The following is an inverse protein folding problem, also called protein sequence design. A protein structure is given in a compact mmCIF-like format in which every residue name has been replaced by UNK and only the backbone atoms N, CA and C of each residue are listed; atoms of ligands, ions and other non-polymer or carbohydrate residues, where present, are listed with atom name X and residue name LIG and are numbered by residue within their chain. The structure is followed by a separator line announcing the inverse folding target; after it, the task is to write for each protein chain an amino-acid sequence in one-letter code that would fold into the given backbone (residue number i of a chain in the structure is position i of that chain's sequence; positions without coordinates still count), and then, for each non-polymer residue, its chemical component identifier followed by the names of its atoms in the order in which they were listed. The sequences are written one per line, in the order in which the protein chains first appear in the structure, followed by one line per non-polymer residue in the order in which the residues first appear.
data_IF_803343033847
#
_entry.id   IF_803343033847
#
_cell.length_a   1.000
_cell.length_b   1.000
_cell.length_c   1.000
_cell.angle_alpha   90.00
_cell.angle_beta   90.00
_cell.angle_gamma   90.00
#
_symmetry.space_group_name_H-M   'P 1'
#
loop_
_entity.id
_entity.type
_entity.pdbx_description
1 polymer ?
#
# COMPACT_ATOMS: atom_id res chain seq x y z
N UNK A 1 10.67 41.94 -2.69
CA UNK A 1 8.81 41.54 -3.31
C UNK A 1 9.67 41.95 -4.55
N UNK A 2 10.02 43.07 -5.20
CA UNK A 2 10.00 43.75 -6.59
C UNK A 2 11.39 42.49 -7.77
N UNK A 3 12.22 41.99 -7.51
CA UNK A 3 13.15 41.37 -7.69
C UNK A 3 12.65 40.00 -7.72
N UNK A 4 12.20 39.48 -6.83
CA UNK A 4 11.37 38.35 -6.19
C UNK A 4 10.34 37.81 -7.41
N UNK A 5 9.42 39.01 -7.64
CA UNK A 5 8.38 39.26 -8.84
C UNK A 5 8.89 38.69 -10.10
N UNK A 6 9.92 39.39 -10.27
CA UNK A 6 10.64 39.92 -11.70
C UNK A 6 10.95 38.49 -12.35
N UNK A 7 11.78 37.73 -11.26
CA UNK A 7 12.64 36.52 -11.64
C UNK A 7 11.23 34.87 -11.59
N UNK A 8 10.06 35.66 -10.99
CA UNK A 8 9.06 34.39 -11.32
C UNK A 8 8.14 34.82 -12.56
N UNK A 9 8.04 36.31 -12.99
CA UNK A 9 7.94 36.09 -14.35
C UNK A 9 8.59 35.92 -15.37
N UNK A 10 10.07 36.01 -15.58
CA UNK A 10 10.68 35.59 -16.38
C UNK A 10 11.28 34.31 -16.47
N UNK A 11 10.57 33.60 -15.31
CA UNK A 11 10.63 32.22 -15.49
C UNK A 11 9.80 31.24 -15.71
N UNK A 12 8.74 32.01 -15.84
CA UNK A 12 7.04 31.81 -16.09
C UNK A 12 6.18 30.80 -15.21
N UNK A 13 6.67 31.77 -14.07
CA UNK A 13 6.40 30.64 -12.63
C UNK A 13 5.11 30.73 -12.38
N UNK A 14 3.90 30.15 -12.39
CA UNK A 14 2.61 30.73 -11.63
C UNK A 14 2.47 30.42 -10.20
N UNK A 15 1.94 30.72 -9.35
CA UNK A 15 1.57 30.23 -7.89
C UNK A 15 0.73 29.34 -7.73
N UNK A 16 1.25 28.34 -6.94
CA UNK A 16 -0.23 27.01 -6.48
C UNK A 16 -1.21 26.93 -5.92
N UNK A 17 -1.15 28.34 -5.35
CA UNK A 17 -1.96 28.94 -4.26
C UNK A 17 -3.27 29.19 -4.83
N UNK A 18 -3.56 29.45 -5.59
CA UNK A 18 -4.55 29.93 -6.88
C UNK A 18 -6.03 29.65 -6.81
N UNK A 19 -5.68 27.87 -6.78
CA UNK A 19 -7.04 27.55 -7.30
C UNK A 19 -7.67 26.22 -6.26
N UNK A 20 -9.14 27.40 -5.94
CA UNK A 20 -9.47 26.89 -5.06
C UNK A 20 -10.84 25.29 -5.90
N UNK A 21 -10.33 24.12 -5.33
CA UNK A 21 -11.12 23.20 -5.26
C UNK A 21 -12.17 22.93 -3.70
N UNK A 22 -12.80 23.66 -3.44
CA UNK A 22 -13.61 23.31 -2.41
C UNK A 22 -13.24 22.20 -1.58
N UNK A 23 -12.56 23.37 -0.11
CA UNK A 23 -12.47 23.22 0.97
C UNK A 23 -12.20 23.74 1.74
N UNK A 24 -12.51 24.40 2.84
CA UNK A 24 -12.20 25.99 3.58
C UNK A 24 -11.03 25.57 3.87
N UNK A 25 -10.03 26.87 3.43
CA UNK A 25 -8.09 26.76 3.84
C UNK A 25 -8.57 27.39 5.63
N UNK A 26 -7.90 26.54 5.95
CA UNK A 26 -7.35 26.87 7.33
C UNK A 26 -6.94 28.08 7.55
N UNK A 27 -5.84 28.46 6.57
CA UNK A 27 -4.42 28.97 6.58
C UNK A 27 -4.69 30.46 6.10
N UNK A 28 -5.72 30.71 5.75
CA UNK A 28 -6.35 32.21 5.43
C UNK A 28 -6.28 32.88 6.15
N UNK A 29 -6.97 32.04 7.22
CA UNK A 29 -7.39 32.84 8.97
C UNK A 29 -6.10 33.07 9.22
N UNK A 30 -4.95 32.48 9.57
CA UNK A 30 -4.17 32.34 10.36
C UNK A 30 -3.13 33.05 9.90
N UNK A 31 -2.61 33.18 8.41
CA UNK A 31 -1.09 33.32 7.81
C UNK A 31 -1.42 35.08 6.84
N UNK A 32 -2.43 35.42 6.34
CA UNK A 32 -3.05 35.76 5.83
C UNK A 32 -2.78 35.73 4.02
N UNK A 33 -3.48 36.44 2.95
CA UNK A 33 -3.21 36.48 1.75
C UNK A 33 -1.78 36.70 1.17
N UNK A 34 -1.01 36.64 1.49
CA UNK A 34 0.30 37.55 1.08
C UNK A 34 1.33 35.94 1.10
N UNK A 35 1.33 34.80 1.16
CA UNK A 35 2.31 33.57 0.93
C UNK A 35 2.38 32.66 -0.09
N UNK A 36 3.55 32.87 -0.59
CA UNK A 36 3.25 31.45 -2.02
C UNK A 36 4.10 30.40 -1.71
N UNK A 37 3.36 29.15 -1.44
CA UNK A 37 4.21 28.11 -0.90
C UNK A 37 4.60 26.91 -2.01
N UNK A 38 4.38 27.20 -3.34
CA UNK A 38 4.39 26.50 -4.46
C UNK A 38 4.49 26.97 -5.31
N UNK A 39 5.66 26.65 -6.14
CA UNK A 39 6.05 27.73 -8.00
C UNK A 39 6.07 26.43 -9.19
N UNK A 40 5.03 26.54 -10.05
CA UNK A 40 4.69 25.80 -11.14
C UNK A 40 5.02 26.43 -12.93
N UNK A 41 6.08 25.80 -13.32
CA UNK A 41 6.08 26.67 -14.76
C UNK A 41 4.72 25.94 -15.55
N UNK A 42 4.33 26.72 -16.78
CA UNK A 42 3.11 26.67 -17.49
C UNK A 42 2.96 25.05 -18.29
N UNK A 43 4.20 24.89 -18.37
CA UNK A 43 4.68 23.24 -19.26
C UNK A 43 4.12 22.42 -18.24
N UNK A 44 4.55 22.67 -17.20
CA UNK A 44 3.90 21.25 -15.68
C UNK A 44 2.27 21.36 -15.83
N UNK A 45 2.01 23.23 -15.51
CA UNK A 45 0.55 22.99 -15.66
C UNK A 45 -0.33 22.64 -16.23
N UNK A 46 0.02 22.00 -17.95
CA UNK A 46 -0.52 21.79 -18.95
C UNK A 46 -0.70 20.37 -18.95
N UNK A 47 0.20 19.48 -18.03
CA UNK A 47 0.81 18.06 -17.64
C UNK A 47 -0.80 17.59 -17.36
N UNK A 48 -1.10 18.60 -16.20
CA UNK A 48 -2.06 18.12 -15.08
C UNK A 48 -3.25 18.87 -15.00
N UNK A 49 -4.30 19.17 -16.05
CA UNK A 49 -5.75 19.43 -16.20
C UNK A 49 -6.36 19.82 -14.73
N UNK A 50 -6.38 18.27 -14.40
CA UNK A 50 -7.34 17.99 -12.93
C UNK A 50 -6.39 17.62 -12.01
N UNK A 51 -5.76 18.66 -11.25
CA UNK A 51 -4.87 18.55 -9.73
C UNK A 51 -6.04 19.55 -8.58
N UNK A 52 -5.66 18.90 -7.34
CA UNK A 52 -6.25 19.56 -6.56
C UNK A 52 -5.13 19.23 -5.32
N UNK A 53 -4.92 20.85 -4.41
CA UNK A 53 -3.85 20.96 -3.57
C UNK A 53 -4.71 21.02 -2.02
N UNK A 54 -3.92 20.32 -1.27
CA UNK A 54 -4.32 20.06 -0.08
C UNK A 54 -3.25 20.13 1.14
N UNK A 55 -3.59 21.04 2.19
CA UNK A 55 -2.51 21.02 3.11
C UNK A 55 -2.69 20.17 4.10
N UNK A 56 -1.69 19.50 4.55
CA UNK A 56 -1.96 18.31 5.51
C UNK A 56 -1.52 18.60 6.93
N UNK A 57 -2.13 18.94 7.86
CA UNK A 57 -1.69 19.13 9.18
C UNK A 57 -0.96 18.20 9.60
N UNK A 58 0.74 18.73 9.81
CA UNK A 58 1.85 17.25 10.20
C UNK A 58 1.78 18.31 12.09
N UNK A 59 1.32 17.26 12.76
CA UNK A 59 1.74 17.65 14.40
C UNK A 59 3.27 18.08 15.25
N UNK A 60 4.06 17.80 14.37
CA UNK A 60 5.45 17.92 15.11
C UNK A 60 5.97 19.04 14.10
N UNK A 61 5.89 19.54 12.84
CA UNK A 61 6.26 20.34 12.20
C UNK A 61 6.06 21.92 12.31
N UNK A 62 6.46 22.61 12.20
CA UNK A 62 5.78 24.15 11.96
C UNK A 62 6.00 24.23 10.58
N UNK A 63 6.01 23.50 9.46
CA UNK A 63 5.69 23.86 8.07
C UNK A 63 4.55 22.40 8.42
N UNK A 64 3.07 22.89 7.20
CA UNK A 64 2.37 22.49 6.69
C UNK A 64 2.66 21.80 5.23
N UNK A 65 2.96 20.20 5.28
CA UNK A 65 3.08 19.83 3.70
C UNK A 65 1.91 20.24 3.29
N UNK A 66 2.49 20.07 1.93
CA UNK A 66 1.49 20.84 0.58
C UNK A 66 1.55 19.35 -0.08
N UNK A 67 0.29 18.65 -0.11
CA UNK A 67 -0.19 17.46 -1.24
C UNK A 67 -0.64 17.93 -2.52
N UNK A 68 -0.16 18.08 -3.94
CA UNK A 68 -0.52 17.91 -4.72
C UNK A 68 -0.85 16.88 -5.21
N UNK A 69 -2.31 16.58 -5.78
CA UNK A 69 -2.65 15.04 -6.10
C UNK A 69 -3.00 15.77 -8.09
N UNK A 70 -2.34 15.11 -8.27
CA UNK A 70 -2.31 15.59 -10.12
C UNK A 70 -3.15 14.26 -10.67
N UNK A 71 -4.22 13.31 -9.78
CA UNK A 71 -4.71 12.37 -10.57
C UNK A 71 -6.02 12.74 -11.21
N UNK A 72 -6.49 13.91 -11.03
CA UNK A 72 -7.92 14.38 -11.30
C UNK A 72 -8.76 13.05 -10.40
N UNK A 73 -10.23 13.92 -10.51
CA UNK A 73 -11.38 13.13 -10.13
C UNK A 73 -11.45 11.37 -11.07
N UNK A 74 -10.18 10.96 -11.25
CA UNK A 74 -10.39 9.51 -10.95
C UNK A 74 -10.68 9.02 -9.12
N UNK A 75 -11.88 9.54 -8.72
CA UNK A 75 -12.68 9.06 -7.66
C UNK A 75 -12.22 7.82 -8.29
N UNK A 76 -11.45 6.56 -7.19
CA UNK A 76 -11.19 5.36 -7.02
C UNK A 76 -11.83 4.69 -7.92
N UNK A 77 -12.06 4.18 -9.23
CA UNK A 77 -12.97 2.98 -9.49
C UNK A 77 -12.28 2.14 -8.97
N UNK A 78 -12.47 2.05 -7.77
CA UNK A 78 -12.37 0.21 -7.57
C UNK A 78 -13.36 -0.71 -8.15
N UNK A 79 -12.68 -0.58 -9.54
CA UNK A 79 -13.07 -1.95 -9.98
C UNK A 79 -12.95 -3.03 -9.18
N UNK A 80 -13.90 -3.68 -8.49
CA UNK A 80 -14.36 -4.63 -7.70
C UNK A 80 -13.93 -5.77 -8.68
N UNK A 81 -12.40 -5.56 -9.03
CA UNK A 81 -11.67 -7.15 -9.45
C UNK A 81 -11.81 -7.65 -8.04
N UNK A 82 -12.46 -8.72 -7.47
CA UNK A 82 -12.26 -9.77 -6.60
C UNK A 82 -11.03 -9.28 -6.02
N UNK A 83 -10.72 -8.17 -4.99
CA UNK A 83 -9.80 -8.29 -4.04
C UNK A 83 -9.59 -9.48 -3.25
N UNK A 84 -8.53 -10.34 -3.39
CA UNK A 84 -8.16 -11.31 -2.95
C UNK A 84 -7.77 -10.90 -1.47
N UNK A 85 -8.22 -11.45 -0.39
CA UNK A 85 -7.89 -10.77 1.45
C UNK A 85 -6.04 -10.81 1.17
N UNK A 86 -5.87 -9.56 1.50
CA UNK A 86 -4.37 -9.71 2.01
C UNK A 86 -4.71 -8.90 3.50
N UNK A 87 -3.58 -9.51 4.41
CA UNK A 87 -3.22 -8.89 5.84
C UNK A 87 -2.50 -8.24 5.91
N UNK A 88 -2.98 -7.00 6.62
CA UNK A 88 -1.91 -5.65 6.61
C UNK A 88 -1.28 -5.84 8.17
N UNK A 89 -0.32 -5.46 7.89
CA UNK A 89 0.43 -5.05 8.78
C UNK A 89 -0.11 -4.57 10.08
N UNK A 90 0.07 -3.25 9.67
CA UNK A 90 -0.64 -1.80 10.23
C UNK A 90 -2.00 -2.64 11.64
N UNK A 91 -2.62 -3.86 11.17
CA UNK A 91 -3.57 -3.71 12.24
C UNK A 91 -3.19 -4.71 13.59
N UNK A 92 -1.45 -4.86 13.20
CA UNK A 92 -0.75 -5.45 14.18
C UNK A 92 -0.72 -4.37 15.62
N UNK A 93 -0.74 -3.19 15.17
CA UNK A 93 -1.04 -1.94 15.85
C UNK A 93 -2.59 -1.69 16.45
N UNK A 94 -3.68 -2.36 16.24
CA UNK A 94 -5.01 -2.17 16.92
C UNK A 94 -4.67 -3.44 17.73
N UNK A 95 -5.37 -2.82 18.94
CA UNK A 95 -5.59 -3.43 19.92
C UNK A 95 -6.41 -4.44 20.26
N UNK A 96 -7.59 -4.90 19.12
CA UNK A 96 -8.83 -5.14 18.85
C UNK A 96 -8.25 -6.51 18.11
N UNK A 97 -7.21 -6.45 17.02
CA UNK A 97 -7.01 -7.44 16.39
C UNK A 97 -6.98 -8.85 17.48
N UNK A 98 -6.70 -8.99 18.51
CA UNK A 98 -6.17 -10.23 19.12
C UNK A 98 -7.63 -11.06 19.56
N UNK A 99 -8.35 -10.28 19.73
CA UNK A 99 -9.77 -10.42 19.87
C UNK A 99 -10.72 -10.55 18.70
N UNK A 100 -10.63 -10.09 17.41
CA UNK A 100 -11.54 -10.68 16.42
C UNK A 100 -10.62 -11.82 15.59
N UNK A 101 -9.19 -11.95 16.14
CA UNK A 101 -8.69 -13.40 15.51
C UNK A 101 -9.37 -14.59 16.52
N UNK A 102 -9.63 -14.26 17.80
CA UNK A 102 -9.66 -15.26 18.54
C UNK A 102 -11.52 -15.06 17.96
N UNK A 103 -12.00 -14.70 18.04
CA UNK A 103 -13.53 -14.44 17.57
C UNK A 103 -13.97 -15.46 16.57
N UNK A 104 -13.23 -14.88 15.53
CA UNK A 104 -13.29 -15.73 13.87
C UNK A 104 -13.26 -17.09 14.58
N UNK A 105 -11.62 -17.30 15.11
CA UNK A 105 -11.30 -18.74 15.24
C UNK A 105 -11.49 -19.60 16.14
N UNK A 106 -12.34 -19.33 17.32
CA UNK A 106 -13.13 -19.70 18.01
C UNK A 106 -14.61 -20.14 17.91
N UNK A 107 -15.23 -19.53 16.66
CA UNK A 107 -16.65 -19.61 16.04
C UNK A 107 -17.09 -21.11 15.91
N UNK A 108 -16.19 -22.29 16.02
CA UNK A 108 -16.55 -23.65 15.33
C UNK A 108 -15.13 -24.59 15.54
N UNK A 109 -15.91 -25.66 15.42
CA UNK A 109 -14.76 -26.57 15.66
C UNK A 109 -14.19 -27.79 14.59
N UNK A 110 -14.52 -26.45 13.43
CA UNK A 110 -14.11 -27.37 12.08
C UNK A 110 -12.50 -27.33 11.82
N UNK A 111 -12.49 -27.86 10.44
CA UNK A 111 -11.16 -28.00 10.06
C UNK A 111 -10.17 -27.15 10.38
N UNK A 112 -8.90 -26.84 10.29
CA UNK A 112 -7.44 -25.59 10.74
C UNK A 112 -8.22 -24.80 8.93
N UNK A 113 -7.73 -25.36 8.25
CA UNK A 113 -7.82 -24.51 6.55
C UNK A 113 -9.52 -24.04 6.04
N UNK A 114 -10.75 -24.73 6.65
CA UNK A 114 -11.84 -23.82 6.56
C UNK A 114 -12.16 -23.06 7.53
N UNK A 115 -11.58 -22.83 8.68
CA UNK A 115 -11.01 -21.69 9.64
C UNK A 115 -10.98 -20.81 9.47
N UNK A 116 -9.32 -21.01 8.72
CA UNK A 116 -8.60 -19.67 7.95
C UNK A 116 -9.47 -18.58 7.07
N UNK A 117 -10.46 -19.89 6.12
CA UNK A 117 -11.43 -19.08 4.94
C UNK A 117 -12.13 -18.67 6.15
N UNK A 118 -13.35 -18.87 6.95
CA UNK A 118 -13.59 -17.94 7.64
C UNK A 118 -13.16 -16.72 8.46
N UNK A 119 -12.18 -17.20 8.73
CA UNK A 119 -11.39 -16.21 9.45
C UNK A 119 -11.54 -14.66 8.45
N UNK A 120 -10.72 -14.95 7.10
CA UNK A 120 -10.74 -14.85 5.84
C UNK A 120 -11.65 -13.43 5.97
N UNK A 121 -12.92 -13.90 5.94
CA UNK A 121 -13.91 -13.37 5.87
C UNK A 121 -14.62 -12.43 7.18
N UNK A 122 -14.41 -13.16 8.57
CA UNK A 122 -14.50 -12.38 9.15
C UNK A 122 -13.97 -10.41 9.10
N UNK A 123 -12.26 -10.95 9.13
CA UNK A 123 -11.16 -9.99 9.07
C UNK A 123 -11.58 -8.89 7.89
N UNK A 124 -12.15 -9.50 6.73
CA UNK A 124 -12.37 -8.83 5.97
C UNK A 124 -13.93 -7.59 6.24
N UNK A 125 -14.51 -8.12 6.69
CA UNK A 125 -15.67 -7.24 7.03
C UNK A 125 -15.16 -6.51 8.42
N UNK A 126 -14.57 -6.84 9.63
CA UNK A 126 -14.10 -5.95 10.68
C UNK A 126 -12.95 -4.90 9.78
N UNK A 127 -12.40 -5.48 9.26
CA UNK A 127 -11.29 -4.45 8.47
C UNK A 127 -12.36 -3.28 7.93
N UNK A 128 -13.09 -3.11 7.12
CA UNK A 128 -13.85 -2.38 6.36
C UNK A 128 -14.03 -1.35 7.53
N UNK A 129 -15.11 -1.93 8.63
CA UNK A 129 -15.57 -1.50 9.53
C UNK A 129 -14.52 -0.42 10.31
N UNK A 130 -13.13 -1.01 10.56
CA UNK A 130 -12.26 -0.42 10.72
C UNK A 130 -11.46 0.39 10.06
N UNK A 131 -11.71 0.60 8.77
CA UNK A 131 -11.42 2.08 7.85
C UNK A 131 -12.00 3.01 8.21
N UNK A 132 -13.26 2.34 8.41
CA UNK A 132 -14.64 3.76 8.62
C UNK A 132 -14.48 4.47 10.01
N UNK A 133 -14.17 3.64 11.37
CA UNK A 133 -14.09 4.05 12.11
C UNK A 133 -12.46 4.97 12.49
N UNK A 134 -11.58 4.55 11.88
CA UNK A 134 -10.19 5.29 11.71
C UNK A 134 -10.46 7.14 11.06
N UNK A 135 -11.14 6.90 9.66
CA UNK A 135 -11.48 8.47 9.10
C UNK A 135 -12.34 9.17 10.31
N UNK A 136 -13.16 8.53 10.59
CA UNK A 136 -13.91 9.28 11.76
C UNK A 136 -13.20 9.90 12.51
N UNK A 137 -12.30 8.93 13.43
CA UNK A 137 -11.51 9.27 14.40
C UNK A 137 -10.47 10.37 14.18
N UNK A 138 -10.02 10.56 12.96
CA UNK A 138 -8.50 10.96 12.14
C UNK A 138 -9.37 12.49 12.11
N UNK A 139 -10.81 12.38 11.82
CA UNK A 139 -11.61 14.05 11.43
C UNK A 139 -11.91 14.50 12.62
N UNK A 140 -12.58 13.57 14.04
CA UNK A 140 -12.76 14.20 15.18
C UNK A 140 -11.63 15.14 15.73
N UNK A 141 -10.28 14.07 16.01
CA UNK A 141 -8.55 14.80 16.28
C UNK A 141 -8.75 16.17 15.62
N UNK A 142 -8.74 16.14 14.29
CA UNK A 142 -8.48 17.36 13.52
C UNK A 142 -9.10 18.68 13.77
N UNK A 143 -10.30 17.87 13.95
CA UNK A 143 -11.65 19.19 14.02
C UNK A 143 -11.18 19.37 16.03
N UNK A 144 -10.96 18.44 16.54
CA UNK A 144 -10.62 19.03 18.37
C UNK A 144 -8.74 19.67 18.01
N UNK A 145 -8.19 19.70 17.47
CA UNK A 145 -7.22 19.87 16.98
C UNK A 145 -6.82 21.59 16.99
N UNK A 146 -7.63 21.84 15.87
CA UNK A 146 -8.24 23.08 15.44
C UNK A 146 -9.15 24.07 16.81
N UNK A 147 -9.52 23.21 17.21
CA UNK A 147 -10.67 23.85 18.25
C UNK A 147 -9.94 24.34 18.98
N UNK A 148 -9.00 23.67 19.27
CA UNK A 148 -8.21 24.23 20.80
C UNK A 148 -6.89 25.03 20.33
N UNK A 149 -6.62 25.08 18.82
CA UNK A 149 -5.79 26.43 18.55
C UNK A 149 -6.25 27.71 18.34
N UNK A 150 -7.74 27.91 18.73
CA UNK A 150 -8.74 28.77 18.34
C UNK A 150 -8.84 29.93 20.01
N UNK A 151 -8.06 28.61 20.92
CA UNK A 151 -8.30 28.88 22.11
C UNK A 151 -7.45 29.87 22.64
N UNK A 152 -7.14 29.98 24.11
CA UNK A 152 -6.22 31.24 24.81
C UNK A 152 -5.25 29.73 25.08
N UNK A 153 -3.79 29.99 24.85
CA UNK A 153 -3.19 28.68 25.16
C UNK A 153 -2.71 28.87 26.72
N UNK A 154 -3.22 27.77 27.71
CA UNK A 154 -3.41 27.23 28.79
C UNK A 154 -2.25 26.14 28.76
N UNK A 155 -1.94 26.10 30.03
CA UNK A 155 -1.42 24.31 29.99
C UNK A 155 -2.27 22.82 30.09
N UNK A 156 -3.45 23.44 30.50
CA UNK A 156 -4.10 22.45 30.13
C UNK A 156 -4.74 22.26 28.67
N UNK A 157 -4.71 22.95 28.09
CA UNK A 157 -5.16 23.26 26.08
C UNK A 157 -3.59 22.61 25.88
N UNK A 158 -2.51 22.67 26.42
CA UNK A 158 -0.88 22.31 25.57
C UNK A 158 -1.19 21.43 25.96
N UNK A 159 -1.56 20.30 27.06
CA UNK A 159 -1.32 18.84 27.75
C UNK A 159 -2.72 18.14 26.62
N UNK A 160 -3.85 18.98 26.20
CA UNK A 160 -4.43 18.14 25.70
C UNK A 160 -4.36 17.96 23.66
N UNK A 161 -3.99 19.01 23.55
CA UNK A 161 -3.14 19.16 22.50
C UNK A 161 -1.89 18.45 21.66
N UNK A 162 -1.14 18.08 22.74
CA UNK A 162 0.12 17.08 23.28
C UNK A 162 -0.60 15.66 22.99
N UNK A 163 -1.65 15.33 23.68
CA UNK A 163 -2.42 13.52 23.61
C UNK A 163 -3.05 14.04 22.46
N UNK A 164 -3.54 14.59 21.29
CA UNK A 164 -4.07 14.64 20.25
C UNK A 164 -2.79 14.30 19.28
N UNK A 165 -1.92 15.22 19.05
CA UNK A 165 -0.64 14.90 18.53
C UNK A 165 -0.27 13.78 18.46
N UNK A 166 0.12 13.04 19.81
CA UNK A 166 0.64 11.52 19.91
C UNK A 166 -0.62 10.63 19.11
N UNK A 167 -1.93 10.70 19.61
CA UNK A 167 -3.17 10.04 18.90
C UNK A 167 -2.50 10.35 17.14
N UNK A 168 -3.08 11.26 17.19
CA UNK A 168 -2.88 11.35 15.26
C UNK A 168 -0.98 11.01 14.80
N UNK A 169 -0.56 10.63 15.59
CA UNK A 169 0.95 10.40 15.22
C UNK A 169 1.25 8.39 15.00
N UNK A 170 0.28 8.20 16.05
CA UNK A 170 0.04 6.44 15.82
C UNK A 170 -0.89 6.02 14.71
N UNK A 171 -1.52 7.20 14.40
CA UNK A 171 -2.35 6.54 13.24
C UNK A 171 -1.45 6.67 11.68
N UNK A 172 -0.55 7.53 11.73
CA UNK A 172 0.20 7.99 11.17
C UNK A 172 1.77 6.95 10.46
N UNK A 173 2.05 5.96 11.96
CA UNK A 173 2.54 5.02 12.14
C UNK A 173 1.78 3.65 11.96
N UNK A 174 0.49 3.58 11.78
CA UNK A 174 0.06 2.85 11.02
C UNK A 174 -0.28 3.14 9.58
N UNK A 175 -0.15 4.38 8.82
CA UNK A 175 -0.55 4.68 7.61
C UNK A 175 0.88 3.59 6.87
N UNK A 176 2.49 4.59 6.94
CA UNK A 176 2.84 4.02 7.35
C UNK A 176 3.79 2.55 6.97
N UNK A 177 3.26 1.82 8.19
CA UNK A 177 3.22 0.28 7.92
C UNK A 177 2.79 -0.27 6.59
N UNK A 178 1.23 0.59 6.65
CA UNK A 178 0.62 0.21 5.54
C UNK A 178 1.32 0.26 4.06
N UNK A 179 1.99 1.49 4.02
CA UNK A 179 2.96 1.78 3.00
C UNK A 179 3.98 1.45 2.78
N UNK A 180 4.53 0.81 3.38
CA UNK A 180 5.95 0.32 3.51
C UNK A 180 5.81 -1.38 2.70
N UNK A 181 4.53 -2.01 3.59
CA UNK A 181 4.33 -3.14 2.97
C UNK A 181 3.72 -3.34 1.77
N UNK A 182 3.05 -2.31 1.38
CA UNK A 182 2.39 -2.61 0.03
C UNK A 182 3.82 -1.60 -1.70
N UNK A 183 4.70 -0.89 -0.54
CA UNK A 183 5.82 -0.49 -1.47
C UNK A 183 6.95 -1.26 -1.70
N UNK A 184 6.92 -2.62 -1.01
CA UNK A 184 7.88 -3.24 -1.34
C UNK A 184 8.97 -3.02 -1.24
N UNK A 185 9.74 -2.23 0.03
CA UNK A 185 11.05 -1.76 0.48
C UNK A 185 11.72 -1.01 -0.93
N UNK A 186 11.08 -1.01 -1.81
CA UNK A 186 11.68 -0.20 -3.13
C UNK A 186 11.44 1.25 -3.26
N UNK A 187 10.73 1.69 -2.16
CA UNK A 187 10.04 3.57 -2.44
C UNK A 187 11.47 4.10 -2.71
N UNK A 188 12.35 4.50 -2.04
CA UNK A 188 13.92 5.58 -1.85
C UNK A 188 14.37 4.86 -3.26
N UNK A 189 14.99 3.92 -3.66
CA UNK A 189 15.48 4.08 -4.78
C UNK A 189 14.43 3.71 -6.69
N UNK A 190 13.36 3.62 -5.92
CA UNK A 190 12.68 3.47 -7.67
C UNK A 190 11.69 4.80 -8.05
N UNK A 191 11.48 5.78 -7.47
CA UNK A 191 10.74 6.99 -7.82
C UNK A 191 11.08 8.07 -8.78
N UNK A 192 12.23 7.58 -8.86
CA UNK A 192 12.67 8.21 -10.17
C UNK A 192 11.58 7.76 -12.05
N UNK A 193 11.55 6.73 -11.93
CA UNK A 193 11.37 6.12 -13.11
C UNK A 193 9.91 5.29 -13.33
N UNK A 194 9.09 4.90 -12.72
CA UNK A 194 7.65 4.40 -12.64
C UNK A 194 6.55 4.73 -11.81
N UNK A 195 6.02 5.64 -12.70
CA UNK A 195 4.71 5.97 -12.36
C UNK A 195 3.90 5.91 -14.01
N UNK A 196 3.90 5.85 -15.10
CA UNK A 196 2.91 5.15 -16.17
C UNK A 196 2.73 3.62 -15.80
N UNK A 197 1.64 3.12 -15.33
CA UNK A 197 0.91 1.81 -15.34
C UNK A 197 1.45 1.39 -16.63
N UNK A 198 2.54 0.62 -16.79
CA UNK A 198 3.13 -0.26 -18.22
C UNK A 198 1.63 -0.99 -18.46
N UNK A 199 0.68 -0.36 -19.08
CA UNK A 199 -0.47 -0.77 -19.12
C UNK A 199 0.06 -1.68 -20.97
N UNK A 200 0.22 -3.20 -21.53
CA UNK A 200 -0.11 -3.52 -22.40
C UNK A 200 -0.83 -3.29 -23.29
N UNK A 201 -0.56 -2.60 -23.85
CA UNK A 201 -1.95 -1.76 -25.21
C UNK A 201 -1.94 -3.03 -26.38
N UNK A 202 -0.91 -3.86 -26.48
CA UNK A 202 -1.27 -5.23 -27.42
C UNK A 202 -0.02 -5.87 -27.01
N UNK A 203 -0.52 -7.06 -27.67
CA UNK A 203 0.78 -8.31 -27.99
C UNK A 203 0.38 -8.33 -29.39
N UNK A 204 1.49 -9.12 -29.55
CA UNK A 204 1.95 -9.68 -31.57
C UNK A 204 1.46 -10.81 -30.80
N UNK A 205 1.15 -11.80 -31.77
CA UNK A 205 0.81 -13.38 -31.81
C UNK A 205 1.11 -14.19 -32.76
N UNK A 206 1.74 -15.34 -32.81
CA UNK A 206 2.38 -15.92 -33.68
C UNK A 206 1.82 -15.69 -35.07
N UNK A 207 1.20 -14.97 -35.86
CA UNK A 207 1.02 -15.04 -37.00
C UNK A 207 1.49 -13.52 -37.35
N UNK A 208 2.29 -12.85 -36.32
CA UNK A 208 2.64 -11.32 -36.23
C UNK A 208 1.42 -10.45 -36.52
N UNK A 209 0.34 -10.50 -36.39
CA UNK A 209 -1.17 -9.52 -35.73
C UNK A 209 -0.98 -8.90 -35.02
N UNK A 210 -1.08 -7.53 -34.72
CA UNK A 210 -1.49 -6.80 -33.24
C UNK A 210 -2.85 -7.22 -32.72
N UNK A 211 -2.49 -7.74 -31.32
CA UNK A 211 -4.16 -7.93 -30.91
C UNK A 211 -4.09 -6.51 -29.62
N UNK A 212 -5.45 -6.30 -29.43
CA UNK A 212 -5.55 -5.67 -28.40
C UNK A 212 -6.66 -5.88 -27.30
N UNK A 213 -7.32 -7.14 -27.73
CA UNK A 213 -8.38 -7.73 -26.76
C UNK A 213 -7.77 -8.59 -25.65
N UNK A 214 -8.48 -8.11 -24.66
CA UNK A 214 -7.95 -9.04 -23.10
C UNK A 214 -8.15 -10.14 -23.55
N UNK A 215 -9.54 -11.25 -24.21
CA UNK A 215 -9.36 -12.48 -24.21
C UNK A 215 -9.01 -12.99 -24.38
N UNK A 216 -7.75 -12.21 -25.87
CA UNK A 216 -7.07 -12.82 -26.90
C UNK A 216 -5.86 -12.76 -25.70
N UNK A 217 -5.02 -11.43 -25.42
CA UNK A 217 -4.37 -11.66 -24.02
C UNK A 217 -4.08 -12.88 -23.56
N UNK A 218 -5.00 -13.19 -22.98
CA UNK A 218 -4.91 -14.63 -21.87
C UNK A 218 -4.45 -15.95 -22.50
N UNK A 219 -5.63 -16.09 -23.63
CA UNK A 219 -5.19 -17.00 -25.01
C UNK A 219 -3.44 -17.21 -25.18
N UNK A 220 -2.70 -15.78 -25.51
CA UNK A 220 -1.79 -15.97 -26.19
C UNK A 220 -0.60 -16.45 -25.07
N UNK A 221 -1.09 -15.63 -23.89
CA UNK A 221 0.14 -15.78 -22.96
C UNK A 221 0.18 -17.15 -22.82
N UNK A 222 -1.46 -18.18 -22.38
CA UNK A 222 -1.91 -19.17 -22.39
C UNK A 222 -0.75 -20.13 -23.03
N UNK A 223 -1.14 -20.28 -24.33
CA UNK A 223 -0.55 -21.13 -25.16
C UNK A 223 0.86 -20.95 -25.54
N UNK A 224 1.64 -19.56 -24.94
CA UNK A 224 2.81 -19.70 -24.56
C UNK A 224 3.36 -20.18 -23.96
N UNK A 225 2.76 -20.22 -22.69
CA UNK A 225 3.54 -21.02 -21.06
C UNK A 225 3.23 -22.80 -20.83
N UNK A 226 2.00 -22.71 -22.51
CA UNK A 226 1.96 -23.91 -22.49
C UNK A 226 2.83 -24.68 -23.38
N UNK A 227 3.50 -24.17 -24.53
CA UNK A 227 4.48 -24.55 -25.16
C UNK A 227 5.71 -24.27 -24.93
N UNK A 228 6.20 -23.37 -24.08
CA UNK A 228 7.43 -23.18 -23.28
C UNK A 228 7.30 -24.29 -22.33
N UNK A 229 6.58 -24.82 -21.41
CA UNK A 229 6.56 -25.79 -20.36
C UNK A 229 6.24 -27.13 -21.34
N UNK A 230 5.57 -27.16 -22.44
CA UNK A 230 5.50 -28.50 -23.36
C UNK A 230 6.96 -29.40 -23.22
N UNK A 231 6.78 -30.56 -22.88
CA UNK A 231 8.09 -31.36 -23.05
C UNK A 231 8.35 -31.15 -24.42
N UNK A 232 9.58 -30.81 -25.09
CA UNK A 232 10.16 -31.16 -26.35
C UNK A 232 10.36 -32.86 -26.04
N UNK A 233 10.19 -33.43 -26.26
CA UNK A 233 10.32 -34.77 -26.29
C UNK A 233 11.71 -35.19 -26.67
N UNK A 234 12.83 -34.89 -25.99
CA UNK A 234 14.22 -34.83 -26.33
C UNK A 234 14.19 -36.25 -25.96
N UNK A 235 14.48 -37.20 -27.20
CA UNK A 235 14.63 -38.86 -26.76
C UNK A 235 15.98 -39.30 -25.66
N UNK A 236 15.52 -39.34 -24.85
CA UNK A 236 16.67 -40.25 -23.69
C UNK A 236 17.09 -38.90 -23.48
N UNK A 237 16.79 -38.80 -21.86
CA UNK A 237 17.51 -38.02 -21.05
C UNK A 237 18.12 -39.07 -20.14
N UNK A 238 18.28 -40.03 -20.37
CA UNK A 238 18.70 -41.18 -19.58
C UNK A 238 20.70 -40.84 -19.56
N UNK A 239 21.40 -40.53 -20.17
CA UNK A 239 22.81 -40.29 -20.08
C UNK A 239 23.22 -39.35 -19.00
N UNK A 240 22.28 -38.04 -19.05
CA UNK A 240 22.04 -37.19 -18.19
C UNK A 240 21.87 -37.43 -16.81
N UNK A 241 20.59 -38.35 -16.71
CA UNK A 241 20.46 -38.60 -15.08
C UNK A 241 22.00 -39.82 -14.57
N UNK A 242 22.39 -40.39 -15.90
CA UNK A 242 23.68 -41.34 -15.32
C UNK A 242 24.82 -40.70 -14.84
N UNK A 243 24.77 -39.32 -15.52
CA UNK A 243 26.10 -38.29 -14.96
C UNK A 243 25.40 -37.84 -13.41
N UNK A 244 24.55 -37.60 -12.87
CA UNK A 244 23.89 -37.19 -11.67
C UNK A 244 23.96 -38.26 -10.47
N UNK A 245 25.41 -37.93 -9.73
CA UNK A 245 25.62 -38.48 -8.22
C UNK A 245 24.65 -37.82 -7.30
N UNK A 246 24.22 -38.95 -6.78
CA UNK A 246 23.41 -38.84 -5.51
C UNK A 246 23.62 -37.68 -4.26
N UNK A 247 23.30 -36.77 -4.39
CA UNK A 247 23.75 -35.80 -3.31
C UNK A 247 23.12 -35.63 -1.74
N UNK A 248 21.78 -36.55 -2.09
CA UNK A 248 21.67 -36.68 -0.75
C UNK A 248 21.96 -38.40 -0.35
N UNK A 249 22.45 -37.93 0.59
CA UNK A 249 22.59 -39.51 1.75
C UNK A 249 21.60 -40.13 2.14
N UNK A 250 21.66 -41.70 2.27
CA UNK A 250 20.95 -42.00 2.91
C UNK A 250 20.46 -41.88 4.50
N UNK A 251 21.35 -41.38 5.02
CA UNK A 251 20.75 -41.17 6.64
C UNK A 251 20.49 -39.56 6.61
N UNK A 252 20.34 -38.52 5.15
CA UNK A 252 19.73 -37.54 4.84
C UNK A 252 18.45 -37.86 4.67
N UNK A 253 18.30 -38.45 3.50
CA UNK A 253 17.06 -38.81 3.01
C UNK A 253 16.05 -39.64 4.18
N UNK A 254 16.68 -40.28 4.98
CA UNK A 254 16.07 -40.95 6.20
C UNK A 254 15.65 -39.71 7.13
N UNK A 255 16.65 -38.83 7.28
CA UNK A 255 15.76 -37.87 8.22
C UNK A 255 14.55 -37.08 7.50
N UNK A 256 14.62 -36.30 6.16
CA UNK A 256 13.42 -36.13 5.02
C UNK A 256 12.36 -36.62 5.05
N UNK A 257 12.55 -38.06 5.56
CA UNK A 257 11.86 -38.72 5.80
C UNK A 257 11.04 -39.30 7.07
N UNK A 258 10.73 -38.61 8.05
CA UNK A 258 10.48 -38.38 9.55
C UNK A 258 9.39 -37.86 9.02
N UNK A 259 8.24 -37.79 10.29
CA UNK A 259 7.23 -36.74 10.46
C UNK A 259 7.96 -35.47 11.33
N UNK A 260 7.01 -34.41 10.92
CA UNK A 260 7.54 -33.02 10.81
C UNK A 260 6.97 -32.89 12.47
N UNK A 261 7.81 -32.01 13.50
CA UNK A 261 7.57 -31.91 14.50
C UNK A 261 6.61 -30.42 14.60
N UNK A 262 6.15 -30.35 15.96
CA UNK A 262 5.41 -29.02 15.76
C UNK A 262 6.08 -27.91 16.16
N UNK A 263 7.64 -28.46 16.93
CA UNK A 263 8.42 -27.15 17.10
C UNK A 263 9.81 -26.60 15.88
N UNK A 264 9.70 -27.50 14.93
CA UNK A 264 10.54 -27.73 13.90
C UNK A 264 9.73 -26.92 13.07
N UNK A 265 8.13 -26.89 12.57
CA UNK A 265 7.35 -26.05 11.79
C UNK A 265 7.18 -24.82 12.49
N UNK A 266 7.05 -24.75 13.96
CA UNK A 266 7.50 -22.77 14.77
C UNK A 266 8.54 -22.43 14.21
N UNK A 267 9.66 -23.43 14.42
CA UNK A 267 11.04 -22.22 13.76
C UNK A 267 11.24 -22.43 12.39
N UNK A 268 10.58 -23.26 11.65
CA UNK A 268 10.40 -22.74 10.44
C UNK A 268 9.65 -21.77 9.98
N UNK A 269 8.49 -21.35 10.61
CA UNK A 269 7.41 -20.34 10.33
C UNK A 269 8.47 -18.93 11.02
N UNK A 270 8.83 -19.16 12.34
CA UNK A 270 9.87 -17.63 12.37
C UNK A 270 11.41 -17.54 12.06
N UNK A 271 11.47 -18.16 11.31
CA UNK A 271 12.59 -18.12 9.97
C UNK A 271 12.29 -17.07 9.26
N UNK A 272 10.82 -17.31 8.50
CA UNK A 272 10.45 -16.21 7.08
C UNK A 272 10.14 -15.00 7.54
N UNK A 273 11.02 -13.93 6.96
CA UNK A 273 10.53 -12.17 7.17
C UNK A 273 9.52 -11.92 7.31
N UNK A 274 9.15 -11.44 8.49
CA UNK A 274 7.94 -11.22 9.18
C UNK A 274 7.07 -10.95 7.80
N UNK A 275 7.29 -9.53 7.04
CA UNK A 275 6.57 -9.01 6.36
C UNK A 275 6.19 -9.85 4.47
N UNK A 276 7.34 -10.95 4.81
CA UNK A 276 7.04 -11.61 3.10
C UNK A 276 5.63 -12.49 3.36
N UNK A 277 5.24 -11.80 1.63
CA UNK A 277 3.82 -12.35 1.17
C UNK A 277 4.10 -13.52 1.29
N UNK A 278 2.82 -14.74 1.68
CA UNK A 278 2.37 -15.57 1.28
C UNK A 278 1.34 -15.49 0.44
N UNK A 279 2.00 -16.62 -0.95
CA UNK A 279 1.28 -16.65 -2.33
C UNK A 279 -0.15 -16.45 -2.71
N UNK A 280 -0.94 -17.61 -1.48
CA UNK A 280 -2.43 -17.82 -1.84
C UNK A 280 -3.61 -17.47 -1.19
N UNK A 281 -2.97 -17.71 0.60
CA UNK A 281 -4.15 -17.65 1.38
C UNK A 281 -4.31 -15.82 2.10
N UNK A 282 -3.60 -14.90 1.49
CA UNK A 282 -3.23 -13.32 1.93
C UNK A 282 -2.89 -12.96 3.25
N UNK A 283 -2.34 -14.03 4.02
CA UNK A 283 -1.66 -13.79 5.25
C UNK A 283 -0.11 -13.66 5.09
N UNK A 284 0.26 -12.90 6.13
CA UNK A 284 1.54 -12.67 6.29
C UNK A 284 2.66 -13.51 7.05
N UNK A 285 3.84 -13.74 7.35
CA UNK A 285 4.34 -15.19 8.03
C UNK A 285 4.11 -14.10 9.77
N UNK A 286 4.43 -13.12 9.86
CA UNK A 286 3.92 -11.84 10.73
C UNK A 286 2.30 -12.72 11.65
N UNK A 287 1.62 -13.19 11.11
CA UNK A 287 0.55 -13.48 11.44
C UNK A 287 0.37 -15.04 12.23
N UNK A 288 1.47 -16.00 11.99
CA UNK A 288 1.67 -17.03 12.35
C UNK A 288 2.44 -17.25 13.53
#
# INVERSE_FOLDING_TARGET
MNAFREALEECELNDLSGTLGKEVDWLEIIFGKDWIEGLINQELWNLFNDYSVQHLQHGLSDHCPVLVDTRGDESLQSNDHHKQFRFNADWLLNKELDEQVKHGWLSNEKETLTKLKELVVHLSKWTKKEKWARERRLKDLNYRMLELSSKEISDEVLVEMTKIKLEMNLEADREELFWEQRARVNWLQICASYRQKNRIQGLENVFRRWVTEVNEFSKIATDYFKDLFASNAVNSSDGLILTMFPCITEELNDSLRKEFQAAEVLEAIKSIVPLKASENDGFLAVFF
#
